data_IF_456017951306
#
_entry.id   IF_456017951306
#
_cell.length_a   1.000
_cell.length_b   1.000
_cell.length_c   1.000
_cell.angle_alpha   90.00
_cell.angle_beta   90.00
_cell.angle_gamma   90.00
#
_symmetry.space_group_name_H-M   'P 1'
#
loop_
_entity.id
_entity.type
_entity.pdbx_description
1 polymer ?
#
# COMPACT_ATOMS: atom_id res chain seq x y z
N UNK A 1 -74.61 14.60 26.93
CA UNK A 1 -73.14 15.33 27.19
C UNK A 1 -72.04 15.07 28.07
N UNK A 2 -70.90 14.23 27.41
CA UNK A 2 -69.68 14.77 28.31
C UNK A 2 -69.04 15.71 28.34
N UNK A 3 -69.20 16.75 29.40
CA UNK A 3 -68.22 18.13 29.03
C UNK A 3 -66.95 17.60 29.41
N UNK A 4 -65.92 17.34 28.45
CA UNK A 4 -64.47 17.03 28.77
C UNK A 4 -63.95 18.63 29.52
N UNK A 5 -63.64 18.12 30.68
CA UNK A 5 -62.52 18.80 31.07
C UNK A 5 -61.17 19.40 30.54
N UNK A 6 -61.33 20.87 29.65
CA UNK A 6 -60.27 21.40 28.92
C UNK A 6 -58.49 21.45 29.19
N UNK A 7 -58.71 21.14 30.64
CA UNK A 7 -57.99 21.11 31.61
C UNK A 7 -56.96 19.79 31.05
N UNK A 8 -57.93 18.54 31.20
CA UNK A 8 -57.77 17.23 31.31
C UNK A 8 -57.32 16.82 29.58
N UNK A 9 -57.99 17.28 28.63
CA UNK A 9 -57.16 17.32 27.52
C UNK A 9 -56.08 18.06 26.88
N UNK A 10 -55.72 19.20 27.76
CA UNK A 10 -54.57 20.10 27.97
C UNK A 10 -53.32 18.98 28.33
N UNK A 11 -53.47 18.36 29.88
CA UNK A 11 -52.38 17.52 30.83
C UNK A 11 -52.28 16.60 29.55
N UNK A 12 -53.37 15.72 28.95
CA UNK A 12 -52.94 14.27 27.81
C UNK A 12 -52.12 14.81 26.68
N UNK A 13 -52.77 15.70 26.11
CA UNK A 13 -51.84 16.35 24.67
C UNK A 13 -50.52 16.62 25.03
N UNK A 14 -50.25 17.50 26.45
CA UNK A 14 -48.83 17.96 27.09
C UNK A 14 -47.84 16.46 27.47
N UNK A 15 -48.80 15.41 27.95
CA UNK A 15 -48.11 14.20 28.13
C UNK A 15 -48.16 13.33 26.83
N UNK A 16 -48.78 13.31 25.86
CA UNK A 16 -48.43 12.75 25.07
C UNK A 16 -47.39 13.42 23.68
N UNK A 17 -47.05 14.54 23.80
CA UNK A 17 -46.23 15.75 23.14
C UNK A 17 -44.90 14.60 23.62
N UNK A 18 -44.60 14.63 25.65
CA UNK A 18 -43.69 14.53 26.06
C UNK A 18 -43.04 13.17 25.64
N UNK A 19 -43.88 12.17 25.40
CA UNK A 19 -43.71 11.20 25.06
C UNK A 19 -43.02 10.75 23.59
N UNK A 20 -43.71 11.46 23.01
CA UNK A 20 -43.09 11.91 21.43
C UNK A 20 -42.14 12.03 21.51
N UNK A 21 -41.55 13.64 22.58
CA UNK A 21 -40.02 13.64 22.24
C UNK A 21 -39.27 12.64 22.78
N UNK A 22 -39.77 12.27 23.96
CA UNK A 22 -38.65 11.17 24.45
C UNK A 22 -38.21 10.23 24.17
N UNK A 23 -39.57 9.74 22.98
CA UNK A 23 -39.30 8.33 21.69
C UNK A 23 -38.37 9.53 20.83
N UNK A 24 -38.30 10.27 19.93
CA UNK A 24 -37.49 11.49 19.18
C UNK A 24 -36.36 10.69 19.64
N UNK A 25 -36.01 11.42 20.88
CA UNK A 25 -34.54 11.52 21.61
C UNK A 25 -34.17 10.41 21.70
N UNK A 26 -34.25 9.18 22.20
CA UNK A 26 -34.10 8.18 21.99
C UNK A 26 -33.78 7.59 21.19
N UNK A 27 -34.36 7.56 19.93
CA UNK A 27 -34.49 6.93 18.58
C UNK A 27 -32.93 7.95 17.87
N UNK A 28 -32.96 9.29 18.07
CA UNK A 28 -31.73 9.97 17.74
C UNK A 28 -30.50 9.52 18.24
N UNK A 29 -30.86 9.31 20.00
CA UNK A 29 -29.41 8.73 20.34
C UNK A 29 -29.04 7.45 20.05
N UNK A 30 -29.98 6.35 19.60
CA UNK A 30 -29.38 4.81 18.68
C UNK A 30 -28.88 5.37 17.95
N UNK A 31 -29.11 5.96 16.52
CA UNK A 31 -28.79 6.64 15.46
C UNK A 31 -27.61 7.36 15.73
N UNK A 32 -27.04 8.09 16.39
CA UNK A 32 -26.16 8.46 16.94
C UNK A 32 -24.97 7.71 17.10
N UNK A 33 -25.72 6.41 18.04
CA UNK A 33 -24.66 5.76 18.31
C UNK A 33 -24.28 4.43 17.49
N UNK A 34 -25.15 4.08 16.75
CA UNK A 34 -25.17 3.13 15.04
C UNK A 34 -24.18 4.14 14.43
N UNK A 35 -24.30 5.22 14.33
CA UNK A 35 -23.10 6.11 13.08
C UNK A 35 -21.86 6.05 13.70
N UNK A 36 -21.65 6.12 14.97
CA UNK A 36 -20.45 5.70 15.97
C UNK A 36 -19.41 4.85 16.10
N UNK A 37 -20.51 3.67 15.72
CA UNK A 37 -19.83 1.99 15.43
C UNK A 37 -19.27 1.91 13.88
N UNK A 38 -19.72 2.12 12.92
CA UNK A 38 -19.41 2.49 11.28
C UNK A 38 -18.47 3.69 10.92
N UNK A 39 -17.69 4.35 11.90
CA UNK A 39 -17.27 5.27 11.29
C UNK A 39 -15.89 4.56 10.98
N UNK A 40 -15.14 5.00 9.70
CA UNK A 40 -13.61 4.88 9.03
C UNK A 40 -13.14 6.35 8.98
N UNK A 41 -12.95 7.20 9.55
CA UNK A 41 -12.09 8.27 9.90
C UNK A 41 -11.02 8.00 10.15
N UNK A 42 -10.66 7.30 11.34
CA UNK A 42 -9.19 6.89 11.39
C UNK A 42 -8.62 6.18 10.47
N UNK A 43 -9.50 4.99 9.33
CA UNK A 43 -8.27 4.69 8.37
C UNK A 43 -8.02 5.47 6.85
N UNK A 44 -9.36 6.68 7.35
CA UNK A 44 -9.30 7.58 6.26
C UNK A 44 -8.13 8.50 6.54
N UNK A 45 -7.50 9.09 7.56
CA UNK A 45 -6.54 9.61 8.39
C UNK A 45 -5.21 8.94 7.72
N UNK A 46 -5.44 7.60 8.36
CA UNK A 46 -4.30 7.15 8.34
C UNK A 46 -3.38 6.25 7.19
N UNK A 47 -4.39 5.88 6.14
CA UNK A 47 -4.23 5.58 4.88
C UNK A 47 -4.22 6.50 3.24
N UNK A 48 -4.95 7.77 3.56
CA UNK A 48 -4.51 9.31 3.23
C UNK A 48 -5.68 8.96 1.95
N UNK A 49 -6.51 8.53 2.52
CA UNK A 49 -7.94 8.32 1.78
C UNK A 49 -8.07 6.55 1.06
N UNK A 50 -7.65 5.89 1.10
CA UNK A 50 -7.29 4.89 0.60
C UNK A 50 -7.98 3.60 0.68
N UNK A 51 -8.36 3.56 2.28
CA UNK A 51 -8.91 2.72 3.23
C UNK A 51 -10.18 3.43 4.18
N UNK A 52 -11.56 2.89 3.75
CA UNK A 52 -12.65 3.13 4.45
C UNK A 52 -12.83 1.28 5.28
N UNK A 53 -12.55 1.22 6.59
CA UNK A 53 -12.49 0.16 7.61
C UNK A 53 -12.43 0.80 8.94
N UNK A 54 -13.51 0.39 9.62
CA UNK A 54 -14.44 0.97 10.72
C UNK A 54 -13.16 0.55 12.16
N UNK A 55 -12.78 2.13 12.82
CA UNK A 55 -12.37 2.30 13.77
C UNK A 55 -11.48 1.74 14.36
N UNK A 56 -12.58 0.39 14.82
CA UNK A 56 -12.20 -0.54 16.10
C UNK A 56 -11.46 -1.47 14.67
N UNK A 57 -11.90 -1.98 13.70
CA UNK A 57 -10.67 -2.74 13.24
C UNK A 57 -9.74 -2.04 12.85
N UNK A 58 -9.66 -1.30 12.16
CA UNK A 58 -8.39 -0.25 11.73
C UNK A 58 -7.57 -0.54 13.26
N UNK A 59 -7.68 -0.55 13.87
CA UNK A 59 -7.06 -0.16 15.50
C UNK A 59 -6.29 -1.51 16.04
N UNK A 60 -7.65 -2.59 15.74
CA UNK A 60 -7.05 -3.94 16.12
C UNK A 60 -5.89 -4.42 14.73
N UNK A 61 -5.87 -4.05 13.57
CA UNK A 61 -4.88 -3.66 11.85
C UNK A 61 -3.69 -3.24 12.50
N UNK A 62 -3.66 -2.18 13.25
CA UNK A 62 -2.23 -1.24 13.72
C UNK A 62 -1.83 -1.78 14.52
N UNK A 63 -2.89 -2.45 15.74
CA UNK A 63 -1.92 -3.76 16.76
C UNK A 63 -1.16 -4.95 16.43
N UNK A 64 -1.35 -5.51 15.00
CA UNK A 64 -1.29 -6.52 14.37
C UNK A 64 -0.20 -6.19 13.28
N UNK A 65 -0.35 -5.24 13.15
CA UNK A 65 0.79 -4.43 12.39
C UNK A 65 2.20 -3.92 13.03
N UNK A 66 2.14 -3.98 14.50
CA UNK A 66 3.54 -4.08 15.61
C UNK A 66 3.64 -4.80 15.58
N UNK A 67 2.79 -6.03 15.83
CA UNK A 67 3.54 -7.12 16.30
C UNK A 67 4.11 -8.20 15.21
N UNK A 68 3.67 -7.67 14.56
CA UNK A 68 4.52 -8.80 13.08
C UNK A 68 5.80 -8.01 12.72
N UNK A 69 5.61 -6.69 12.57
CA UNK A 69 6.81 -6.12 12.20
C UNK A 69 7.75 -6.20 12.88
N UNK A 70 8.00 -6.33 14.23
CA UNK A 70 8.84 -6.73 15.47
C UNK A 70 9.34 -8.03 15.56
N UNK A 71 8.20 -9.00 14.26
CA UNK A 71 8.84 -10.62 14.33
C UNK A 71 9.58 -10.32 12.70
N UNK A 72 9.44 -9.72 12.19
CA UNK A 72 9.97 -9.88 10.64
C UNK A 72 11.24 -9.53 10.39
N UNK A 73 12.06 -9.88 11.49
CA UNK A 73 13.95 -9.42 11.16
C UNK A 73 14.50 -10.48 12.48
N UNK A 74 14.91 -11.28 11.58
CA UNK A 74 15.46 -13.00 12.17
C UNK A 74 16.77 -12.57 11.57
N UNK A 75 17.93 -12.00 12.48
CA UNK A 75 19.37 -11.91 12.13
C UNK A 75 20.44 -13.02 11.77
N UNK A 76 20.02 -14.08 12.45
CA UNK A 76 20.94 -15.47 12.03
C UNK A 76 19.99 -16.53 10.98
N UNK A 77 19.47 -15.77 9.83
CA UNK A 77 19.02 -16.81 9.14
C UNK A 77 20.03 -17.00 7.84
N UNK A 78 20.44 -17.59 6.98
CA UNK A 78 21.39 -18.16 6.12
C UNK A 78 21.23 -18.73 5.28
N UNK A 79 19.85 -19.54 5.09
CA UNK A 79 19.47 -20.93 4.01
C UNK A 79 18.57 -20.04 3.70
N UNK A 80 17.41 -20.16 4.42
CA UNK A 80 15.74 -19.48 3.65
C UNK A 80 16.07 -18.39 4.05
N UNK A 81 16.58 -17.09 3.89
CA UNK A 81 16.32 -15.86 4.88
C UNK A 81 15.09 -15.16 4.29
N UNK A 82 14.73 -15.40 2.86
CA UNK A 82 12.91 -14.94 2.64
C UNK A 82 11.99 -15.57 3.62
N UNK A 83 12.28 -16.79 4.05
CA UNK A 83 11.07 -17.92 4.59
C UNK A 83 10.84 -17.33 6.17
N UNK A 84 12.43 -16.53 6.09
CA UNK A 84 12.17 -16.47 7.87
C UNK A 84 12.25 -14.85 8.50
N UNK A 85 12.31 -14.16 7.12
CA UNK A 85 11.70 -13.04 7.19
C UNK A 85 10.92 -12.23 6.44
N UNK A 86 10.55 -10.50 7.14
CA UNK A 86 9.66 -9.96 5.91
C UNK A 86 8.83 -11.06 5.74
N UNK A 87 7.96 -11.33 6.59
CA UNK A 87 6.23 -11.57 6.29
C UNK A 87 5.19 -10.46 5.96
N UNK A 88 4.29 -10.63 5.17
CA UNK A 88 3.38 -9.34 5.09
C UNK A 88 3.14 -8.79 6.63
N UNK A 89 2.78 -8.10 6.85
CA UNK A 89 2.91 -7.27 8.06
C UNK A 89 1.22 -6.43 7.77
N UNK A 90 0.54 -6.31 6.83
CA UNK A 90 -0.85 -5.73 6.49
C UNK A 90 -1.62 -6.93 5.90
N UNK A 91 -2.67 -6.70 5.65
CA UNK A 91 -3.86 -7.59 4.72
C UNK A 91 -4.67 -6.77 3.87
N UNK A 92 -4.22 -6.92 2.72
CA UNK A 92 -4.95 -6.03 1.82
C UNK A 92 -6.11 -7.37 1.35
N UNK A 93 -7.71 -6.79 1.80
CA UNK A 93 -8.71 -7.57 1.54
C UNK A 93 -9.04 -7.86 0.12
N UNK A 94 -8.66 -7.00 -0.54
CA UNK A 94 -8.97 -6.95 -2.43
C UNK A 94 -7.65 -7.07 -3.46
N UNK A 95 -6.78 -7.90 -2.53
CA UNK A 95 -5.48 -7.74 -3.14
C UNK A 95 -5.65 -9.36 -4.40
N UNK A 96 -5.43 -8.19 -5.65
CA UNK A 96 -5.52 -8.96 -6.84
C UNK A 96 -4.15 -9.39 -7.25
N UNK A 97 -4.07 -10.70 -7.91
CA UNK A 97 -2.79 -10.74 -9.30
C UNK A 97 -3.13 -10.56 -10.99
N UNK A 98 -2.35 -9.78 -10.86
CA UNK A 98 -2.63 -9.38 -12.89
C UNK A 98 -1.35 -9.83 -13.62
N UNK A 99 -1.42 -10.13 -14.94
CA UNK A 99 -0.26 -10.81 -15.46
C UNK A 99 -0.55 -12.59 -15.55
N UNK A 100 0.33 -12.87 -16.37
CA UNK A 100 0.77 -14.32 -16.94
C UNK A 100 0.57 -14.90 -15.33
N UNK A 101 0.28 -16.23 -15.16
CA UNK A 101 0.83 -17.25 -14.28
C UNK A 101 2.21 -17.61 -14.34
N UNK A 102 2.75 -17.68 -13.14
CA UNK A 102 3.88 -18.33 -13.04
C UNK A 102 4.99 -16.62 -13.17
N UNK A 103 6.49 -16.34 -13.66
CA UNK A 103 6.93 -15.41 -13.68
C UNK A 103 6.48 -14.19 -14.79
N UNK A 104 6.41 -12.78 -13.84
CA UNK A 104 5.72 -11.84 -14.98
C UNK A 104 4.96 -10.99 -13.79
N UNK A 105 3.40 -12.07 -13.56
CA UNK A 105 2.90 -11.03 -12.66
C UNK A 105 2.45 -10.76 -11.79
N UNK A 106 1.81 -9.35 -11.23
CA UNK A 106 1.72 -8.84 -9.87
C UNK A 106 0.74 -8.88 -8.97
N UNK A 107 0.87 -8.78 -7.49
CA UNK A 107 -0.40 -8.79 -6.66
C UNK A 107 -0.54 -7.07 -6.15
N UNK A 108 -1.89 -6.64 -6.57
CA UNK A 108 -1.74 -5.57 -6.42
C UNK A 108 -2.72 -5.10 -5.45
N UNK A 109 -3.31 -4.31 -4.48
CA UNK A 109 -3.74 -3.87 -3.15
C UNK A 109 -4.72 -3.30 -4.03
N UNK A 110 -6.11 -3.86 -3.83
CA UNK A 110 -7.49 -3.16 -4.48
C UNK A 110 -7.40 -2.20 -5.43
N UNK A 111 -7.13 -2.89 -6.74
CA UNK A 111 -7.40 -2.68 -8.24
C UNK A 111 -8.41 -1.56 -8.26
N UNK A 112 -10.21 -2.04 -7.88
CA UNK A 112 -11.06 -1.44 -7.79
C UNK A 112 -11.06 0.08 -7.29
N UNK A 113 -10.35 0.40 -6.52
CA UNK A 113 -9.89 1.79 -5.88
C UNK A 113 -9.53 2.73 -6.73
N UNK A 114 -8.03 2.38 -7.82
CA UNK A 114 -7.62 2.90 -8.63
C UNK A 114 -8.51 3.39 -9.67
N UNK A 115 -9.75 2.34 -10.03
CA UNK A 115 -10.62 2.62 -10.64
C UNK A 115 -11.15 3.93 -10.74
N UNK A 116 -11.59 4.49 -9.46
CA UNK A 116 -12.42 5.31 -9.11
C UNK A 116 -11.47 7.15 -9.42
N UNK A 117 -9.91 6.46 -9.97
CA UNK A 117 -9.41 8.09 -10.03
C UNK A 117 -9.97 7.94 -11.54
N UNK A 118 -10.02 9.52 -11.43
CA UNK A 118 -10.18 10.59 -13.14
C UNK A 118 -8.97 10.21 -13.80
N UNK A 119 -7.69 10.18 -13.44
CA UNK A 119 -6.51 9.89 -14.25
C UNK A 119 -5.80 9.20 -13.20
N UNK A 120 -5.08 7.98 -13.60
CA UNK A 120 -3.90 7.47 -12.75
C UNK A 120 -2.58 7.01 -13.79
N UNK A 121 -1.46 6.69 -12.78
CA UNK A 121 -0.06 6.63 -13.56
C UNK A 121 0.85 5.57 -13.22
N UNK A 122 0.76 4.81 -13.96
CA UNK A 122 1.71 3.14 -13.33
C UNK A 122 3.03 3.60 -14.40
N UNK A 123 3.67 3.42 -13.54
CA UNK A 123 5.38 3.11 -13.98
C UNK A 123 5.63 1.63 -14.05
N UNK A 124 6.39 0.92 -14.96
CA UNK A 124 6.87 -0.40 -15.02
C UNK A 124 8.21 -0.53 -15.58
N UNK A 125 8.90 -0.84 -14.64
CA UNK A 125 10.41 -0.61 -14.99
C UNK A 125 11.11 -1.92 -14.62
N UNK A 126 11.62 -2.39 -15.83
CA UNK A 126 12.23 -4.26 -16.37
C UNK A 126 11.24 -4.61 -16.86
N UNK A 127 10.94 -4.41 -18.25
CA UNK A 127 9.92 -5.22 -18.78
C UNK A 127 10.20 -6.36 -19.06
N UNK A 128 11.28 -6.50 -19.85
CA UNK A 128 12.19 -7.45 -20.42
C UNK A 128 11.39 -8.11 -21.76
N UNK A 129 10.18 -7.20 -22.39
CA UNK A 129 9.34 -7.73 -23.46
C UNK A 129 8.15 -8.63 -22.64
N UNK A 130 8.08 -8.72 -21.73
CA UNK A 130 6.80 -9.42 -20.93
C UNK A 130 6.10 -8.44 -20.93
N UNK A 131 4.63 -8.47 -20.89
CA UNK A 131 3.98 -7.33 -21.48
C UNK A 131 2.84 -7.72 -20.62
N UNK A 132 2.45 -9.01 -20.02
CA UNK A 132 0.93 -9.39 -19.66
C UNK A 132 0.40 -8.39 -18.24
N UNK A 133 1.19 -7.92 -17.52
CA UNK A 133 0.77 -7.37 -16.50
C UNK A 133 0.55 -6.05 -17.01
N UNK A 134 0.88 -5.19 -17.60
CA UNK A 134 0.83 -4.28 -18.40
C UNK A 134 -0.55 -3.85 -19.19
N UNK A 135 -0.61 -4.98 -19.93
CA UNK A 135 -2.00 -5.84 -20.72
C UNK A 135 -3.54 -6.05 -20.12
N UNK A 136 -2.91 -6.64 -18.67
CA UNK A 136 -4.49 -6.95 -17.83
C UNK A 136 -4.41 -5.53 -17.14
N UNK A 137 -3.96 -4.62 -16.93
CA UNK A 137 -3.92 -3.77 -15.63
C UNK A 137 -4.91 -2.69 -16.08
N UNK A 138 -4.51 -2.64 -17.54
CA UNK A 138 -4.79 -1.13 -18.81
C UNK A 138 -6.90 -1.72 -19.17
N UNK A 139 -6.68 -3.01 -19.06
CA UNK A 139 -7.92 -3.45 -18.86
C UNK A 139 -8.91 -3.49 -17.61
N UNK A 140 -8.50 -3.46 -16.72
CA UNK A 140 -9.23 -2.90 -15.50
C UNK A 140 -9.37 -1.59 -15.05
N UNK A 141 -8.04 -0.59 -15.69
CA UNK A 141 -7.53 0.77 -15.72
C UNK A 141 -7.47 1.38 -16.71
N UNK A 142 -8.60 1.47 -18.25
CA UNK A 142 -8.24 1.99 -18.87
C UNK A 142 -8.10 3.38 -19.31
N UNK A 143 -8.32 4.20 -18.23
CA UNK A 143 -7.69 5.30 -18.00
C UNK A 143 -6.21 5.87 -17.46
N UNK A 144 -5.61 4.85 -16.88
CA UNK A 144 -4.69 5.13 -17.07
C UNK A 144 -3.19 5.26 -17.52
N UNK A 145 -2.28 6.03 -17.36
CA UNK A 145 -1.07 6.27 -18.35
C UNK A 145 -0.10 5.09 -17.90
N UNK A 146 0.23 4.65 -18.68
CA UNK A 146 1.13 3.41 -18.27
C UNK A 146 2.46 3.48 -19.18
N UNK A 147 3.08 3.93 -18.46
CA UNK A 147 4.63 3.94 -18.81
C UNK A 147 5.59 2.98 -18.38
N UNK A 148 6.57 2.01 -19.37
CA UNK A 148 7.40 1.19 -19.38
C UNK A 148 8.69 1.41 -19.97
N UNK A 149 9.91 0.94 -18.84
CA UNK A 149 11.12 1.31 -19.28
C UNK A 149 11.65 0.11 -19.39
N UNK A 150 12.54 0.08 -19.90
CA UNK A 150 13.75 -1.19 -20.03
C UNK A 150 15.01 -0.71 -21.02
N UNK A 151 16.24 -1.34 -20.53
CA UNK A 151 17.50 -1.03 -21.17
C UNK A 151 17.75 -1.40 -22.70
N UNK A 152 16.89 -2.60 -23.22
CA UNK A 152 16.53 -2.91 -24.12
C UNK A 152 15.37 -2.24 -25.07
N UNK A 153 15.20 -2.44 -26.56
CA UNK A 153 14.45 -1.84 -27.46
C UNK A 153 13.46 -3.00 -27.27
N UNK A 154 11.84 -2.69 -26.82
CA UNK A 154 10.65 -3.83 -27.08
C UNK A 154 9.33 -2.75 -27.33
N UNK A 155 8.91 -3.52 -28.70
CA UNK A 155 7.16 -3.07 -29.07
C UNK A 155 6.26 -3.15 -27.65
N UNK A 156 5.57 -1.98 -27.49
CA UNK A 156 4.52 -2.37 -26.22
C UNK A 156 3.91 -1.14 -27.26
N UNK A 157 2.95 -1.20 -27.82
CA UNK A 157 1.81 -1.23 -28.46
C UNK A 157 0.39 -1.19 -27.96
N UNK A 158 -0.65 0.06 -27.85
CA UNK A 158 -1.98 0.15 -27.39
C UNK A 158 -2.12 0.22 -26.07
N UNK A 159 -1.21 -0.45 -25.20
CA UNK A 159 -1.77 -0.51 -23.72
C UNK A 159 -0.49 0.11 -22.52
N UNK A 160 0.75 0.51 -23.44
CA UNK A 160 1.60 1.27 -23.06
C UNK A 160 2.57 2.33 -23.50
N UNK A 161 3.07 3.26 -23.12
CA UNK A 161 4.40 4.39 -23.88
C UNK A 161 5.33 3.39 -23.50
N UNK A 162 6.44 3.02 -24.40
CA UNK A 162 7.43 2.60 -24.02
C UNK A 162 8.70 3.60 -23.77
N UNK A 163 9.79 3.37 -23.13
CA UNK A 163 11.17 3.68 -23.16
C UNK A 163 12.31 2.97 -22.98
N UNK A 164 13.11 3.14 -23.95
CA UNK A 164 14.53 2.70 -23.56
C UNK A 164 15.15 3.13 -22.38
N UNK A 165 15.31 3.17 -21.41
CA UNK A 165 16.22 3.45 -20.60
C UNK A 165 16.79 2.42 -19.55
N UNK A 166 18.21 3.22 -19.37
CA UNK A 166 18.86 2.48 -18.11
C UNK A 166 18.40 2.92 -16.78
N UNK A 167 18.50 2.31 -15.83
CA UNK A 167 17.70 2.96 -14.14
C UNK A 167 19.03 2.52 -13.72
N UNK A 168 19.37 3.72 -12.97
CA UNK A 168 20.64 4.12 -11.90
C UNK A 168 20.39 4.98 -11.34
N UNK A 169 21.56 5.40 -10.60
CA UNK A 169 22.21 6.84 -9.86
C UNK A 169 21.72 8.04 -10.99
N UNK A 170 21.63 7.77 -12.14
CA UNK A 170 21.87 9.09 -12.59
C UNK A 170 23.10 9.42 -13.43
N UNK A 171 23.44 8.62 -13.16
CA UNK A 171 25.12 8.81 -14.05
C UNK A 171 25.71 7.27 -15.15
N UNK A 172 26.95 7.77 -15.60
CA UNK A 172 27.22 7.14 -16.96
C UNK A 172 25.96 6.58 -17.84
N UNK A 173 25.01 7.34 -18.03
CA UNK A 173 24.09 6.86 -18.78
C UNK A 173 22.68 6.25 -18.42
N UNK A 174 22.76 6.09 -17.42
CA UNK A 174 21.86 5.52 -16.38
C UNK A 174 20.67 6.86 -16.17
N UNK A 175 19.42 7.04 -15.75
CA UNK A 175 18.59 7.81 -15.15
C UNK A 175 17.73 7.16 -13.76
N UNK A 176 17.78 8.38 -12.95
CA UNK A 176 16.92 8.23 -11.48
C UNK A 176 15.28 8.17 -12.08
N UNK A 177 14.37 7.83 -10.96
CA UNK A 177 13.42 7.96 -11.06
C UNK A 177 13.01 9.26 -11.37
N UNK A 178 13.44 10.50 -10.65
CA UNK A 178 13.02 11.72 -10.58
C UNK A 178 13.48 12.06 -12.35
N UNK A 179 14.55 11.48 -12.95
CA UNK A 179 14.77 12.42 -13.61
C UNK A 179 13.85 12.12 -15.16
N UNK A 180 13.36 10.82 -14.72
CA UNK A 180 12.36 10.24 -16.19
C UNK A 180 11.07 10.75 -15.72
N UNK A 181 10.90 11.49 -14.66
CA UNK A 181 9.63 11.89 -14.37
C UNK A 181 9.83 13.10 -14.70
N UNK A 182 10.47 13.59 -14.54
CA UNK A 182 11.14 15.56 -14.67
C UNK A 182 11.34 15.32 -16.58
N UNK A 183 11.68 14.47 -17.34
CA UNK A 183 11.48 14.48 -18.78
C UNK A 183 10.23 14.34 -19.09
N UNK A 184 8.92 13.05 -18.29
CA UNK A 184 7.36 13.21 -18.81
C UNK A 184 6.98 13.77 -18.61
N UNK A 185 7.19 15.38 -17.86
CA UNK A 185 6.14 16.35 -17.24
C UNK A 185 5.54 15.85 -15.84
N UNK A 186 6.13 14.52 -15.37
CA UNK A 186 5.02 14.07 -14.38
C UNK A 186 5.59 14.03 -12.81
N UNK A 187 6.44 15.37 -12.57
CA UNK A 187 7.30 15.80 -10.89
C UNK A 187 5.98 16.41 -10.25
N UNK A 188 4.96 16.69 -10.72
CA UNK A 188 3.99 16.67 -9.60
C UNK A 188 2.66 15.99 -9.59
N UNK A 189 2.52 14.54 -10.30
CA UNK A 189 1.73 13.55 -10.74
C UNK A 189 2.18 12.27 -9.33
N UNK A 190 1.11 12.03 -8.86
CA UNK A 190 1.08 10.89 -7.97
C UNK A 190 1.54 9.53 -8.87
N UNK A 191 2.24 8.42 -8.43
CA UNK A 191 2.38 7.22 -9.37
C UNK A 191 1.85 6.10 -8.49
N UNK A 192 0.45 5.61 -8.88
CA UNK A 192 -0.29 4.65 -8.35
C UNK A 192 0.27 3.38 -8.30
N UNK A 193 0.69 2.61 -9.26
CA UNK A 193 2.10 1.87 -9.05
C UNK A 193 3.32 1.78 -9.75
N UNK A 194 4.25 1.85 -8.86
CA UNK A 194 5.57 1.05 -9.60
C UNK A 194 5.73 -0.03 -9.34
N UNK A 195 5.99 -0.86 -10.47
CA UNK A 195 6.29 -2.29 -10.74
C UNK A 195 7.90 -2.03 -11.01
N UNK A 196 9.03 -2.77 -10.62
CA UNK A 196 9.97 -2.93 -10.33
C UNK A 196 11.01 -4.25 -10.46
N UNK A 197 11.43 -4.35 -12.05
CA UNK A 197 11.87 -5.83 -11.71
C UNK A 197 13.12 -5.54 -12.42
N UNK A 198 14.66 -5.07 -11.84
CA UNK A 198 15.53 -4.44 -13.03
C UNK A 198 16.61 -5.25 -12.64
N UNK A 199 16.87 -6.68 -12.75
CA UNK A 199 17.86 -7.72 -12.31
C UNK A 199 18.79 -7.16 -11.44
N UNK A 200 18.52 -6.88 -10.32
CA UNK A 200 19.58 -6.53 -9.68
C UNK A 200 20.33 -5.04 -9.02
N UNK A 201 19.37 -4.21 -9.58
CA UNK A 201 19.50 -2.86 -9.55
C UNK A 201 18.54 -2.24 -8.32
N UNK A 202 18.09 -2.98 -7.64
CA UNK A 202 16.83 -2.39 -6.97
C UNK A 202 17.09 -1.80 -5.50
N UNK A 203 18.51 -2.32 -5.23
CA UNK A 203 18.95 -1.55 -4.00
C UNK A 203 19.25 -0.44 -3.70
N UNK A 204 20.47 0.21 -5.14
CA UNK A 204 21.00 1.46 -5.57
C UNK A 204 19.42 2.21 -5.87
N UNK A 205 18.71 1.86 -6.83
CA UNK A 205 17.32 2.41 -7.11
C UNK A 205 16.41 3.00 -5.79
N UNK A 206 16.77 2.09 -4.28
CA UNK A 206 15.70 2.41 -3.90
C UNK A 206 16.52 3.09 -2.83
N UNK A 207 17.75 3.27 -2.97
CA UNK A 207 18.52 3.90 -2.01
C UNK A 207 18.39 5.33 -2.35
N UNK A 208 18.65 5.54 -3.88
CA UNK A 208 18.21 6.97 -4.59
C UNK A 208 17.10 7.42 -4.43
N UNK A 209 15.43 6.74 -4.35
CA UNK A 209 14.46 6.95 -4.08
C UNK A 209 14.32 7.27 -2.90
N UNK A 210 14.72 6.63 -1.51
CA UNK A 210 14.07 6.59 0.03
C UNK A 210 15.14 8.13 0.58
N UNK A 211 16.39 8.06 0.49
CA UNK A 211 17.57 9.17 0.59
C UNK A 211 17.34 10.14 0.42
N UNK A 212 16.12 11.02 -0.72
CA UNK A 212 16.14 12.18 -1.47
C UNK A 212 15.23 13.15 -0.27
N UNK A 213 15.78 14.60 -0.21
CA UNK A 213 15.11 15.24 0.52
C UNK A 213 14.03 15.74 -0.01
N UNK A 214 13.55 15.80 -1.25
CA UNK A 214 12.52 16.17 -2.40
C UNK A 214 11.09 15.11 -1.55
N UNK A 215 11.13 13.98 -0.90
CA UNK A 215 9.95 13.44 -0.47
C UNK A 215 8.80 12.70 -1.88
N UNK A 216 10.26 12.54 -2.80
CA UNK A 216 9.59 12.16 -4.25
C UNK A 216 8.61 10.72 -3.72
N UNK A 217 9.39 9.81 -2.95
CA UNK A 217 8.51 8.49 -2.63
C UNK A 217 7.34 8.70 -1.76
N UNK A 218 6.87 10.01 -1.02
CA UNK A 218 5.21 9.79 -0.29
C UNK A 218 4.29 9.97 -1.65
N UNK A 219 4.71 10.56 -2.67
CA UNK A 219 3.90 10.17 -3.97
C UNK A 219 3.52 9.09 -4.57
N UNK A 220 4.36 7.89 -4.03
CA UNK A 220 4.33 6.91 -5.09
C UNK A 220 3.12 5.91 -3.89
N UNK A 221 1.94 5.38 -4.58
CA UNK A 221 1.09 4.54 -3.73
C UNK A 221 1.29 3.26 -3.45
N UNK A 222 1.81 2.22 -4.37
CA UNK A 222 2.23 1.22 -4.40
C UNK A 222 3.29 0.80 -5.26
N UNK A 223 4.09 -0.16 -4.41
CA UNK A 223 5.51 -0.26 -5.29
C UNK A 223 5.40 -2.18 -5.14
N UNK A 224 5.97 -2.47 -6.22
CA UNK A 224 5.26 -3.90 -6.82
C UNK A 224 7.14 -4.50 -7.15
N UNK A 225 7.73 -5.09 -6.81
CA UNK A 225 9.13 -5.70 -6.64
C UNK A 225 9.53 -7.04 -6.75
N UNK A 226 10.54 -6.92 -7.40
CA UNK A 226 11.21 -8.18 -7.57
C UNK A 226 12.68 -8.01 -7.02
N UNK A 227 13.14 -8.79 -5.81
CA UNK A 227 14.04 -8.60 -5.18
C UNK A 227 15.24 -9.12 -5.25
N UNK A 228 16.30 -9.36 -6.21
CA UNK A 228 16.97 -10.25 -6.30
C UNK A 228 18.54 -10.52 -5.38
N UNK A 229 18.70 -11.44 -4.92
CA UNK A 229 19.45 -11.89 -4.25
C UNK A 229 21.25 -11.91 -4.98
N UNK A 230 21.46 -12.15 -6.52
CA UNK A 230 22.38 -12.34 -7.13
C UNK A 230 23.29 -11.31 -6.89
N UNK A 231 22.62 -10.10 -6.61
CA UNK A 231 23.47 -8.49 -6.23
C UNK A 231 24.61 -8.55 -4.84
N UNK A 232 24.46 -9.11 -4.21
CA UNK A 232 24.20 -8.89 -2.26
C UNK A 232 25.70 -9.91 -2.13
N UNK A 233 25.58 -11.17 -3.21
CA UNK A 233 26.85 -11.96 -3.10
C UNK A 233 28.17 -10.97 -2.88
N UNK A 234 28.79 -11.72 -2.25
CA UNK A 234 30.34 -11.16 -1.62
C UNK A 234 31.16 -11.79 -1.39
N UNK A 235 32.67 -11.46 -1.68
CA UNK A 235 33.51 -12.75 -1.58
C UNK A 235 34.23 -12.57 -0.72
N UNK A 236 34.61 -13.70 0.45
CA UNK A 236 35.23 -13.81 1.84
C UNK A 236 35.95 -14.62 1.80
N UNK A 237 37.19 -13.92 1.81
CA UNK A 237 38.50 -15.42 1.96
C UNK A 237 38.09 -16.58 0.14
N UNK A 238 37.41 -16.42 -0.96
CA UNK A 238 37.67 -16.96 -1.90
C UNK A 238 36.01 -17.61 -1.59
N UNK A 239 35.40 -17.47 -0.91
CA UNK A 239 33.79 -18.19 -0.44
C UNK A 239 32.72 -17.11 -0.78
N UNK A 240 31.84 -17.36 -1.48
CA UNK A 240 30.38 -16.28 -1.75
C UNK A 240 29.88 -16.60 -0.15
N UNK A 241 29.37 -15.34 0.12
CA UNK A 241 28.66 -14.92 1.06
C UNK A 241 27.29 -13.96 0.63
N UNK A 242 26.43 -14.43 0.88
CA UNK A 242 25.02 -13.50 1.21
C UNK A 242 25.28 -12.24 2.08
N UNK A 243 25.37 -10.72 1.69
CA UNK A 243 25.17 -10.13 2.27
C UNK A 243 24.04 -9.23 3.00
N UNK A 244 23.18 -9.87 4.00
CA UNK A 244 21.76 -10.08 3.96
C UNK A 244 21.79 -8.53 5.02
N UNK A 245 22.41 -7.96 5.51
CA UNK A 245 22.45 -6.77 5.96
C UNK A 245 22.05 -5.59 4.89
N UNK A 246 22.56 -5.67 3.58
CA UNK A 246 21.62 -5.05 2.26
C UNK A 246 20.31 -4.87 2.31
N UNK A 247 19.84 -6.20 2.57
CA UNK A 247 18.34 -6.42 2.18
C UNK A 247 17.88 -5.87 3.98
N UNK A 248 18.26 -6.60 4.80
CA UNK A 248 17.59 -5.41 6.06
C UNK A 248 17.78 -4.09 5.85
N UNK A 249 18.51 -3.48 5.24
CA UNK A 249 18.83 -1.85 5.29
C UNK A 249 17.57 -1.80 3.77
N UNK A 250 17.45 -2.42 3.07
CA UNK A 250 16.14 -2.08 1.86
C UNK A 250 15.24 -1.90 2.50
N UNK A 251 14.56 -3.19 3.75
CA UNK A 251 13.39 -2.74 4.28
C UNK A 251 13.22 -2.34 5.15
N UNK A 252 14.08 -1.34 6.27
CA UNK A 252 14.60 -0.93 6.80
C UNK A 252 13.94 0.91 5.78
N UNK A 253 14.39 0.86 5.11
CA UNK A 253 14.20 1.86 4.16
C UNK A 253 12.42 2.23 3.50
N UNK A 254 12.34 1.27 3.16
CA UNK A 254 10.90 1.09 3.10
C UNK A 254 9.63 1.21 3.79
N UNK A 255 10.20 0.66 5.35
CA UNK A 255 9.54 1.34 6.63
C UNK A 255 9.70 2.82 7.25
N UNK A 256 10.84 3.04 6.65
CA UNK A 256 10.64 4.46 7.24
C UNK A 256 10.56 5.67 6.50
N UNK A 257 9.75 4.96 4.86
CA UNK A 257 9.44 5.89 4.36
C UNK A 257 7.94 5.38 3.96
N UNK A 258 7.00 4.88 5.22
CA UNK A 258 5.93 4.51 5.06
C UNK A 258 5.15 3.19 4.82
N UNK A 259 5.94 2.11 3.99
CA UNK A 259 5.49 1.57 3.20
C UNK A 259 5.37 0.10 4.23
N UNK A 260 4.30 -0.54 3.75
CA UNK A 260 4.14 -1.89 4.59
C UNK A 260 3.48 -3.11 3.76
N UNK A 261 4.51 -4.12 4.20
CA UNK A 261 4.33 -5.47 3.08
C UNK A 261 2.75 -6.05 3.63
N UNK A 262 2.37 -5.88 1.98
CA UNK A 262 0.90 -6.65 1.92
C UNK A 262 0.81 -7.78 1.16
N UNK A 263 1.96 -8.04 0.41
CA UNK A 263 2.43 -9.40 -0.46
C UNK A 263 3.39 -9.57 -0.46
N UNK A 264 4.08 -10.54 -0.42
CA UNK A 264 4.96 -11.48 -0.66
C UNK A 264 4.85 -12.54 -1.57
N UNK A 265 5.67 -13.26 -2.22
CA UNK A 265 5.79 -14.61 -2.93
C UNK A 265 7.23 -14.92 -3.19
N UNK A 266 7.00 -16.40 -3.91
CA UNK A 266 8.35 -16.55 -4.26
C UNK A 266 8.58 -16.09 -5.69
N UNK A 267 9.91 -15.95 -6.08
CA UNK A 267 9.68 -15.96 -7.92
C UNK A 267 9.69 -17.35 -8.46
N UNK A 268 8.42 -17.52 -9.12
CA UNK A 268 8.43 -19.14 -9.59
C UNK A 268 9.31 -20.06 -10.67
N UNK A 269 9.99 -18.71 -11.39
CA UNK A 269 11.18 -19.30 -12.66
C UNK A 269 12.26 -19.49 -11.62
N UNK A 270 12.45 -18.66 -10.37
CA UNK A 270 14.29 -18.56 -9.83
C UNK A 270 13.98 -18.74 -8.20
N UNK A 271 13.19 -19.67 -7.60
CA UNK A 271 12.94 -19.45 -6.64
C UNK A 271 14.22 -19.44 -5.29
N UNK A 272 15.11 -19.53 -5.67
CA UNK A 272 16.58 -19.68 -5.08
C UNK A 272 17.30 -18.16 -5.18
N UNK A 273 16.95 -17.22 -5.90
CA UNK A 273 17.29 -15.93 -6.28
C UNK A 273 16.65 -14.84 -6.69
N UNK A 274 15.58 -15.03 -6.29
CA UNK A 274 14.69 -13.82 -6.30
C UNK A 274 13.20 -14.18 -5.91
N UNK A 275 12.69 -13.11 -4.79
CA UNK A 275 11.42 -13.19 -4.21
C UNK A 275 10.88 -11.89 -4.65
N UNK A 276 9.45 -11.89 -4.94
CA UNK A 276 8.62 -10.61 -5.18
C UNK A 276 7.90 -10.18 -4.19
N UNK A 277 7.76 -8.73 -3.83
CA UNK A 277 6.93 -8.37 -2.70
C UNK A 277 6.14 -6.85 -3.22
N UNK A 278 4.94 -6.74 -2.54
CA UNK A 278 3.81 -5.95 -3.12
C UNK A 278 4.02 -5.14 -1.90
N UNK A 279 4.00 -3.62 -1.80
CA UNK A 279 4.02 -2.66 -0.80
C UNK A 279 3.25 -1.58 -1.21
N UNK A 280 2.23 -1.33 0.17
CA UNK A 280 1.14 0.18 0.31
C UNK A 280 1.98 0.96 1.16
N UNK A 281 1.82 2.17 0.37
CA UNK A 281 2.08 3.15 1.28
C UNK A 281 1.07 3.50 2.31
N UNK A 282 1.12 3.73 3.37
CA UNK A 282 0.32 4.69 4.58
C UNK A 282 0.79 5.84 5.10
N UNK A 283 -0.05 6.60 5.60
CA UNK A 283 0.12 8.01 5.97
C UNK A 283 1.18 7.57 7.15
N UNK A 284 2.00 8.61 8.08
CA UNK A 284 2.96 8.68 8.68
C UNK A 284 1.87 8.36 10.42
N UNK A 285 0.64 8.94 9.81
CA UNK A 285 -0.19 8.56 11.47
C UNK A 285 -0.35 7.15 11.80
N UNK A 286 -0.48 6.58 10.76
CA UNK A 286 -0.78 4.89 10.85
C UNK A 286 0.50 4.40 11.87
N UNK A 287 1.75 4.92 11.81
CA UNK A 287 3.26 4.54 12.63
C UNK A 287 3.13 5.15 13.86
N UNK A 288 1.91 5.61 13.99
CA UNK A 288 1.96 6.74 15.85
C UNK A 288 0.87 5.62 16.54
N UNK A 289 1.60 4.83 17.63
CA UNK A 289 0.66 4.45 19.06
C UNK A 289 0.35 5.31 19.73
N UNK A 290 -0.76 5.96 19.32
CA UNK A 290 -1.59 6.50 20.41
C UNK A 290 -2.06 5.56 21.78
N UNK A 291 -1.13 6.04 22.97
CA UNK A 291 -1.93 5.36 23.89
C UNK A 291 -3.57 5.33 23.94
N UNK A 292 -4.27 4.62 23.36
CA UNK A 292 -5.61 4.93 23.54
C UNK A 292 -6.24 4.10 24.88
N UNK A 293 -5.48 4.00 26.13
CA UNK A 293 -5.62 3.16 26.91
C UNK A 293 -6.51 3.57 27.83
N UNK A 294 -7.40 4.46 27.67
CA UNK A 294 -8.43 5.92 28.58
C UNK A 294 -9.93 5.08 28.16
N UNK A 295 -10.20 4.33 27.06
CA UNK A 295 -11.91 4.63 26.41
C UNK A 295 -12.44 3.51 26.44
N UNK A 296 -12.05 2.56 26.68
CA UNK A 296 -12.31 0.68 26.82
C UNK A 296 -12.83 0.35 28.25
N UNK A 297 -12.23 1.25 29.34
CA UNK A 297 -12.78 0.86 30.83
C UNK A 297 -14.02 1.08 30.86
N UNK A 298 -14.61 1.96 30.08
CA UNK A 298 -16.18 2.72 30.87
C UNK A 298 -16.80 1.85 29.72
N UNK A 299 -16.66 0.66 29.42
CA UNK A 299 -17.32 -0.14 28.95
C UNK A 299 -17.76 -1.48 29.39
N UNK A 300 -17.09 -1.61 30.70
CA UNK A 300 -17.20 -2.81 31.17
C UNK A 300 -18.20 -2.50 32.81
#
# INVERSE_FOLDING_TARGET
MIKWNRTLCFIILLFSIFILLFLFCNIQRTFSNIINIYDCKLSHIESDDFFCEIDNDWYRRKKLFYLQHNRNRYLNSTYMFFQDNYEPTFSCQFEQRLGINGDGGKWICDVYRLKQLKSCLIYSLGSNGEFSFENEIKHYLPNCDIHTFDMKEFNCTDMCTFHKVNIGSGFDGTKTLRMIMSELNHSQHHIDILKIDVEGSEYEFFDNLFNTSDHLSQNIRQILVEIHLSTIIRQVNNTPVYDFEKIHHLFDLFHKNHFVIFHKEVNLYNPHQAFEFSFIRLNEKFFQIKNYSTSIEHLR
#
